data_IF_558666021858
#
_entry.id   IF_558666021858
#
_cell.length_a   1.000
_cell.length_b   1.000
_cell.length_c   1.000
_cell.angle_alpha   90.00
_cell.angle_beta   90.00
_cell.angle_gamma   90.00
#
_symmetry.space_group_name_H-M   'P 1'
#
loop_
_entity.id
_entity.type
_entity.pdbx_description
1 polymer ?
#
# COMPACT_ATOMS: atom_id res chain seq x y z
N UNK A 1 50.07 21.06 -21.01
CA UNK A 1 49.30 20.97 -19.61
C UNK A 1 48.04 20.18 -19.36
N UNK A 2 48.64 18.65 -18.96
CA UNK A 2 47.28 18.07 -19.38
C UNK A 2 46.62 18.52 -17.89
N UNK A 3 45.26 18.24 -17.89
CA UNK A 3 43.98 18.10 -16.83
C UNK A 3 44.08 16.76 -16.17
N UNK A 4 44.28 16.85 -14.89
CA UNK A 4 44.22 15.31 -14.58
C UNK A 4 42.62 14.53 -14.76
N UNK A 5 42.86 13.35 -15.23
CA UNK A 5 41.88 12.41 -15.42
C UNK A 5 41.85 11.45 -13.87
N UNK A 6 40.80 10.86 -13.15
CA UNK A 6 38.94 10.96 -14.18
C UNK A 6 38.76 12.11 -13.83
N UNK A 7 37.83 13.16 -14.20
CA UNK A 7 36.97 14.28 -13.92
C UNK A 7 36.47 14.34 -12.55
N UNK A 8 35.70 15.11 -12.06
CA UNK A 8 35.75 15.32 -10.37
C UNK A 8 34.36 15.18 -10.63
N UNK A 9 33.59 14.32 -9.57
CA UNK A 9 32.29 13.74 -9.83
C UNK A 9 31.38 15.17 -10.13
N UNK A 10 30.50 15.25 -11.25
CA UNK A 10 29.21 16.28 -11.60
C UNK A 10 28.30 15.93 -10.30
N UNK A 11 28.33 16.87 -9.06
CA UNK A 11 27.73 17.63 -8.36
C UNK A 11 26.51 17.26 -9.15
N UNK A 12 25.25 16.98 -9.45
CA UNK A 12 23.86 17.56 -9.69
C UNK A 12 23.10 18.38 -8.76
N UNK A 13 23.55 19.40 -8.87
CA UNK A 13 22.85 20.86 -7.68
C UNK A 13 22.12 20.73 -7.95
N UNK A 14 20.85 19.49 -7.52
CA UNK A 14 19.57 20.19 -6.90
C UNK A 14 19.32 21.00 -5.90
N UNK A 15 19.54 22.54 -6.36
CA UNK A 15 19.28 23.45 -4.81
C UNK A 15 18.04 22.85 -4.36
N UNK A 16 18.47 23.51 -2.79
CA UNK A 16 17.47 23.27 -1.64
C UNK A 16 16.03 23.69 -2.24
N UNK A 17 15.43 23.70 -3.19
CA UNK A 17 14.01 24.36 -3.82
C UNK A 17 12.72 23.26 -3.03
N UNK A 18 12.36 24.35 -1.82
CA UNK A 18 10.76 23.85 -1.32
C UNK A 18 10.17 24.49 -2.13
N UNK A 19 9.67 23.58 -3.32
CA UNK A 19 8.05 24.21 -4.30
C UNK A 19 7.03 23.50 -3.45
N UNK A 20 6.16 24.10 -3.99
CA UNK A 20 4.54 23.98 -3.53
C UNK A 20 3.95 23.10 -4.28
N UNK A 21 3.42 21.67 -3.62
CA UNK A 21 3.19 20.91 -4.36
C UNK A 21 1.27 21.15 -4.81
N UNK A 22 0.91 22.28 -3.78
CA UNK A 22 -0.43 22.04 -4.85
C UNK A 22 0.03 23.52 -6.09
N UNK A 23 0.75 23.85 -6.46
CA UNK A 23 1.30 24.41 -7.51
C UNK A 23 1.10 23.44 -8.97
N UNK A 24 1.76 22.00 -8.55
CA UNK A 24 1.60 20.63 -9.20
C UNK A 24 -0.18 20.34 -9.35
N UNK A 25 -0.91 20.95 -8.50
CA UNK A 25 -2.07 20.33 -8.47
C UNK A 25 -3.14 21.42 -9.29
N UNK A 26 -3.12 22.76 -9.09
CA UNK A 26 -3.71 23.96 -9.61
C UNK A 26 -3.45 23.65 -11.03
N UNK A 27 -2.04 23.57 -11.67
CA UNK A 27 -1.60 23.45 -12.86
C UNK A 27 -2.34 21.93 -13.64
N UNK A 28 -2.05 20.87 -13.33
CA UNK A 28 -3.23 19.54 -13.45
C UNK A 28 -4.70 20.12 -13.84
N UNK A 29 -5.49 20.82 -13.27
CA UNK A 29 -6.46 20.91 -13.80
C UNK A 29 -7.04 21.97 -14.74
N UNK A 30 -5.93 22.66 -14.77
CA UNK A 30 -6.00 23.61 -15.95
C UNK A 30 -5.64 23.34 -17.69
N UNK A 31 -5.02 22.17 -17.65
CA UNK A 31 -4.75 21.49 -18.81
C UNK A 31 -5.28 20.67 -19.33
N UNK A 32 -5.97 19.33 -18.82
CA UNK A 32 -6.64 18.42 -18.89
C UNK A 32 -8.35 18.68 -19.93
N UNK A 33 -8.29 19.03 -21.93
CA UNK A 33 -9.06 18.42 -22.39
C UNK A 33 -10.40 18.21 -22.57
N UNK A 34 -10.94 18.98 -23.22
CA UNK A 34 -12.62 18.45 -23.98
C UNK A 34 -12.67 17.07 -23.69
N UNK A 35 -13.40 16.12 -22.36
CA UNK A 35 -13.74 15.00 -23.01
C UNK A 35 -14.90 15.25 -22.60
N UNK A 36 -16.18 14.12 -23.52
CA UNK A 36 -17.04 14.21 -23.01
C UNK A 36 -17.85 14.42 -21.63
N UNK A 37 -19.13 14.39 -21.53
CA UNK A 37 -19.75 14.82 -20.10
C UNK A 37 -20.37 13.47 -20.16
N UNK A 38 -19.64 12.30 -19.96
CA UNK A 38 -20.15 10.82 -20.07
C UNK A 38 -19.29 9.70 -19.46
N UNK A 39 -18.24 10.37 -19.09
CA UNK A 39 -17.23 9.04 -18.09
C UNK A 39 -16.70 9.52 -16.91
N UNK A 40 -17.58 9.30 -15.88
CA UNK A 40 -17.14 9.36 -14.46
C UNK A 40 -16.19 8.05 -14.14
N UNK A 41 -14.63 8.72 -14.22
CA UNK A 41 -14.05 7.43 -13.81
C UNK A 41 -13.68 7.11 -12.37
N UNK A 42 -14.32 6.08 -12.33
CA UNK A 42 -14.53 5.35 -11.25
C UNK A 42 -13.04 5.17 -10.62
N UNK A 43 -12.73 5.83 -9.70
CA UNK A 43 -11.17 5.83 -8.98
C UNK A 43 -11.50 4.61 -8.66
N UNK A 44 -10.74 3.67 -9.65
CA UNK A 44 -10.08 2.08 -8.82
C UNK A 44 -9.34 2.19 -7.64
N UNK A 45 -9.49 1.54 -6.72
CA UNK A 45 -8.95 1.58 -5.51
C UNK A 45 -8.69 0.09 -5.53
N UNK A 46 -7.39 -0.41 -6.72
CA UNK A 46 -7.00 -1.32 -6.76
C UNK A 46 -5.34 -1.12 -6.26
N UNK A 47 -5.56 -1.82 -4.80
CA UNK A 47 -4.34 -1.82 -4.22
C UNK A 47 -3.32 -3.06 -4.17
N UNK A 48 -2.69 -2.79 -5.27
CA UNK A 48 -1.56 -4.12 -5.17
C UNK A 48 -0.38 -3.64 -5.26
N UNK A 49 0.24 -3.05 -3.63
CA UNK A 49 1.03 -2.34 -3.36
C UNK A 49 2.29 -3.29 -2.64
N UNK A 50 2.39 -3.84 -4.01
CA UNK A 50 4.07 -4.69 -3.85
C UNK A 50 4.05 -5.39 -2.76
N UNK A 51 4.26 -6.81 -3.44
CA UNK A 51 4.88 -7.82 -3.14
C UNK A 51 6.02 -7.76 -2.75
N UNK A 52 6.69 -7.01 -2.85
CA UNK A 52 8.39 -6.80 -2.63
C UNK A 52 8.75 -5.99 -1.32
N UNK A 53 7.81 -5.45 -0.80
CA UNK A 53 8.03 -4.60 0.48
C UNK A 53 8.09 -5.72 1.57
N UNK A 54 6.81 -6.79 2.17
CA UNK A 54 6.82 -7.23 2.72
C UNK A 54 8.07 -8.51 2.78
N UNK A 55 8.72 -9.05 2.27
CA UNK A 55 10.18 -9.86 1.97
C UNK A 55 10.97 -9.07 3.15
N UNK A 56 11.37 -8.07 3.03
CA UNK A 56 12.83 -7.83 3.81
C UNK A 56 11.49 -7.08 5.50
N UNK A 57 10.47 -7.26 5.49
CA UNK A 57 9.91 -7.14 6.82
C UNK A 57 9.71 -8.44 7.55
N UNK A 58 9.94 -9.47 6.93
CA UNK A 58 9.68 -10.85 7.73
C UNK A 58 11.08 -11.60 8.02
N UNK A 59 12.60 -10.99 8.21
CA UNK A 59 13.44 -11.43 8.67
C UNK A 59 14.02 -10.68 8.63
N UNK A 60 14.12 -9.73 9.99
CA UNK A 60 14.71 -8.77 10.89
C UNK A 60 13.97 -8.86 12.35
N UNK A 61 13.32 -9.42 12.66
CA UNK A 61 13.19 -9.34 14.31
C UNK A 61 12.83 -10.76 13.90
N UNK A 62 13.81 -11.62 15.06
CA UNK A 62 13.87 -12.89 15.23
C UNK A 62 14.65 -13.64 15.10
N UNK A 63 15.54 -13.65 16.43
CA UNK A 63 16.70 -14.44 16.71
C UNK A 63 17.73 -15.28 16.05
N UNK A 64 19.04 -14.81 15.95
CA UNK A 64 20.27 -15.56 15.53
C UNK A 64 20.17 -16.30 16.75
N UNK A 65 20.42 -17.36 16.61
CA UNK A 65 21.44 -18.22 17.10
C UNK A 65 21.41 -19.93 16.81
N UNK A 66 22.77 -20.35 15.87
CA UNK A 66 23.41 -21.33 16.11
C UNK A 66 22.62 -22.12 15.35
N UNK A 67 22.72 -22.51 14.21
CA UNK A 67 24.23 -23.59 13.66
C UNK A 67 23.86 -24.32 12.44
N UNK A 68 25.01 -24.07 12.04
CA UNK A 68 25.14 -24.80 10.86
C UNK A 68 26.20 -25.75 11.21
N UNK A 69 25.90 -26.86 10.40
CA UNK A 69 26.78 -28.26 10.04
C UNK A 69 26.26 -29.71 9.82
N UNK A 70 25.97 -29.97 8.33
CA UNK A 70 26.17 -31.14 8.46
C UNK A 70 25.16 -32.40 8.10
N UNK A 71 24.63 -33.21 7.49
CA UNK A 71 24.24 -34.23 6.36
C UNK A 71 24.52 -35.71 7.11
N UNK A 72 23.18 -36.27 7.07
CA UNK A 72 23.32 -37.88 6.76
C UNK A 72 23.09 -38.45 7.99
N UNK A 73 22.41 -39.04 8.59
CA UNK A 73 22.18 -40.81 8.53
C UNK A 73 20.84 -40.91 9.13
N UNK A 74 20.01 -42.07 8.17
CA UNK A 74 19.03 -42.39 8.50
C UNK A 74 18.95 -44.03 10.03
N UNK A 75 18.30 -43.90 11.14
CA UNK A 75 18.08 -45.22 11.92
C UNK A 75 16.65 -44.76 12.31
N UNK A 76 16.49 -45.89 12.64
CA UNK A 76 14.59 -45.92 13.32
C UNK A 76 15.00 -46.30 14.81
N UNK A 77 14.21 -45.59 15.80
CA UNK A 77 13.42 -46.64 16.31
C UNK A 77 12.92 -45.40 17.88
N UNK A 78 11.30 -46.30 17.90
CA UNK A 78 10.55 -45.61 18.71
C UNK A 78 11.08 -44.53 20.12
N UNK A 79 10.36 -43.65 20.39
CA UNK A 79 10.28 -43.86 21.81
C UNK A 79 8.82 -42.57 21.44
N UNK A 80 8.03 -42.93 22.27
CA UNK A 80 6.13 -42.30 22.60
C UNK A 80 6.67 -41.36 23.91
N UNK A 81 6.22 -40.32 24.03
CA UNK A 81 5.56 -39.32 24.94
C UNK A 81 6.64 -38.49 25.42
N UNK A 82 6.20 -37.01 24.57
CA UNK A 82 6.19 -36.03 25.15
C UNK A 82 6.31 -34.79 24.04
N UNK A 83 5.78 -35.06 23.28
CA UNK A 83 5.08 -33.81 22.40
C UNK A 83 3.73 -33.36 22.32
N UNK A 84 2.56 -33.53 23.37
CA UNK A 84 1.56 -32.77 23.85
C UNK A 84 1.28 -31.20 24.03
N UNK A 85 2.58 -30.80 24.89
CA UNK A 85 2.62 -29.65 25.50
C UNK A 85 2.94 -27.89 24.95
N UNK A 86 3.82 -28.65 23.73
CA UNK A 86 4.03 -27.36 22.93
C UNK A 86 3.16 -26.97 21.90
N UNK A 87 2.20 -27.68 21.53
CA UNK A 87 1.00 -26.89 20.68
C UNK A 87 0.02 -26.49 21.01
N UNK A 88 -0.56 -26.25 22.46
CA UNK A 88 -1.65 -25.68 23.22
C UNK A 88 -1.42 -24.46 23.25
N UNK A 89 -0.02 -24.08 23.47
CA UNK A 89 0.51 -22.31 23.86
C UNK A 89 0.22 -21.46 22.10
N UNK A 90 1.02 -22.35 21.48
CA UNK A 90 0.28 -22.07 20.46
C UNK A 90 -0.63 -21.45 19.43
N UNK A 91 -1.78 -22.60 19.81
CA UNK A 91 -2.93 -22.39 19.54
C UNK A 91 -3.88 -21.29 20.55
N UNK A 92 -3.61 -21.34 21.38
CA UNK A 92 -3.75 -19.87 22.98
C UNK A 92 -3.82 -18.70 22.51
N UNK A 93 -2.12 -18.76 22.07
CA UNK A 93 -1.65 -17.28 21.14
C UNK A 93 -2.77 -16.80 19.83
N UNK A 94 -2.88 -17.68 18.75
CA UNK A 94 -3.50 -17.29 17.84
C UNK A 94 -4.90 -17.37 17.75
N UNK A 95 -5.42 -17.98 19.08
CA UNK A 95 -6.78 -17.46 19.33
C UNK A 95 -7.08 -16.14 20.05
N UNK A 96 -6.64 -15.94 20.55
CA UNK A 96 -6.25 -14.39 20.89
C UNK A 96 -5.49 -13.12 20.42
N UNK A 97 -4.92 -13.41 19.30
CA UNK A 97 -4.39 -12.79 18.19
C UNK A 97 -6.24 -12.20 17.50
N UNK A 98 -6.72 -13.50 17.08
CA UNK A 98 -7.73 -13.65 16.02
C UNK A 98 -9.11 -13.15 17.06
N UNK A 99 -8.73 -13.01 18.26
CA UNK A 99 -10.24 -12.59 18.96
C UNK A 99 -10.09 -10.83 19.42
N UNK A 100 -8.49 -10.68 19.12
CA UNK A 100 -8.51 -9.03 19.06
C UNK A 100 -8.36 -7.80 17.60
N UNK A 101 -8.28 -9.04 16.75
CA UNK A 101 -8.58 -8.69 15.57
C UNK A 101 -9.80 -8.15 15.56
N UNK A 102 -10.81 -9.04 15.28
CA UNK A 102 -12.15 -9.19 15.64
C UNK A 102 -12.90 -8.15 16.72
N UNK A 103 -12.31 -8.38 17.55
CA UNK A 103 -12.87 -6.74 17.91
C UNK A 103 -12.04 -5.25 17.24
N UNK A 104 -11.30 -5.29 16.91
CA UNK A 104 -11.02 -4.19 16.13
C UNK A 104 -11.51 -3.90 14.88
N UNK A 105 -12.16 -5.48 14.19
CA UNK A 105 -13.38 -5.22 13.68
C UNK A 105 -14.36 -4.17 13.82
N UNK A 106 -15.09 -4.76 15.16
CA UNK A 106 -16.09 -4.34 15.58
C UNK A 106 -16.11 -2.92 15.74
N UNK A 107 -15.07 -2.09 16.72
CA UNK A 107 -14.68 -1.20 17.06
C UNK A 107 -14.34 -0.28 15.67
N UNK A 108 -14.50 -0.58 14.48
CA UNK A 108 -14.17 -0.05 13.36
C UNK A 108 -15.62 0.21 12.86
N UNK A 109 -16.40 -1.42 12.90
CA UNK A 109 -17.50 -0.89 12.47
C UNK A 109 -19.08 0.15 13.35
N UNK A 110 -18.56 0.21 14.32
CA UNK A 110 -19.06 1.77 14.71
C UNK A 110 -18.66 2.60 14.39
N UNK A 111 -17.03 2.91 14.16
CA UNK A 111 -17.15 4.07 13.83
C UNK A 111 -17.51 4.55 12.17
N UNK A 112 -17.47 3.48 11.38
CA UNK A 112 -17.67 3.40 10.46
C UNK A 112 -19.21 3.66 9.78
N UNK A 113 -20.10 3.30 10.75
CA UNK A 113 -21.60 3.15 10.65
C UNK A 113 -21.90 4.50 11.40
N UNK A 114 -21.10 5.61 11.71
CA UNK A 114 -21.38 6.81 12.73
C UNK A 114 -20.79 7.78 11.31
N UNK A 115 -19.66 7.67 10.95
CA UNK A 115 -18.89 8.30 9.74
C UNK A 115 -20.36 8.18 8.55
N UNK A 116 -20.70 7.08 8.42
CA UNK A 116 -21.72 7.16 7.29
C UNK A 116 -23.05 8.05 7.42
N UNK A 117 -23.55 7.98 8.60
CA UNK A 117 -24.72 8.56 9.26
C UNK A 117 -24.33 10.04 9.03
N UNK A 118 -23.21 10.82 9.03
CA UNK A 118 -23.05 11.95 9.01
C UNK A 118 -22.82 12.35 7.85
N UNK A 119 -22.49 11.76 6.91
CA UNK A 119 -22.18 12.24 5.41
C UNK A 119 -23.15 11.60 4.60
N UNK A 120 -24.52 12.40 4.22
CA UNK A 120 -25.40 12.00 3.47
C UNK A 120 -25.50 11.50 1.79
N UNK A 121 -24.33 12.46 1.32
CA UNK A 121 -23.69 11.89 0.21
C UNK A 121 -23.11 10.36 -0.02
N UNK A 122 -22.29 10.43 0.74
CA UNK A 122 -21.69 9.05 0.99
C UNK A 122 -22.37 7.42 0.84
N UNK A 123 -23.54 8.10 1.20
CA UNK A 123 -24.71 6.73 1.77
C UNK A 123 -25.46 6.57 0.73
N UNK A 124 -26.26 8.05 0.01
CA UNK A 124 -26.57 7.53 -1.39
C UNK A 124 -26.13 6.94 -2.38
N UNK A 125 -24.50 7.34 -2.70
CA UNK A 125 -23.87 6.50 -3.66
C UNK A 125 -24.21 5.10 -3.36
N UNK A 126 -23.73 4.07 -2.04
CA UNK A 126 -23.56 2.88 -1.49
C UNK A 126 -25.48 2.73 -1.46
N UNK A 127 -26.53 3.36 -0.88
CA UNK A 127 -28.04 3.27 -1.81
C UNK A 127 -28.19 2.54 -3.06
N UNK A 128 -27.88 3.55 -4.05
CA UNK A 128 -28.39 3.03 -5.26
C UNK A 128 -27.57 1.95 -5.79
N UNK A 129 -26.21 1.97 -5.24
CA UNK A 129 -25.75 0.48 -5.41
C UNK A 129 -26.45 -0.59 -5.13
N UNK A 130 -27.07 -0.98 -3.81
CA UNK A 130 -28.22 -1.70 -3.56
C UNK A 130 -29.06 -1.99 -4.05
N UNK A 131 -29.87 -0.80 -4.15
CA UNK A 131 -30.92 -1.00 -5.07
C UNK A 131 -31.15 -1.88 -6.31
N UNK A 132 -30.03 -0.84 -7.54
CA UNK A 132 -29.91 -1.16 -8.35
C UNK A 132 -29.35 -2.88 -8.48
N UNK A 133 -28.65 -3.56 -7.12
CA UNK A 133 -28.21 -5.10 -7.13
C UNK A 133 -29.62 -6.04 -6.71
N UNK A 134 -30.23 -5.31 -6.11
CA UNK A 134 -31.74 -6.12 -5.09
C UNK A 134 -32.65 -5.90 -5.99
N UNK A 135 -33.00 -5.70 -7.13
CA UNK A 135 -34.25 -5.32 -7.78
C UNK A 135 -34.95 -6.91 -8.30
N UNK A 136 -33.54 -8.04 -8.38
CA UNK A 136 -34.04 -9.07 -8.72
C UNK A 136 -34.79 -9.93 -7.28
N UNK A 137 -34.41 -9.20 -6.07
CA UNK A 137 -34.45 -10.11 -5.10
C UNK A 137 -35.20 -9.64 -4.16
N UNK A 138 -36.49 -8.75 -4.21
CA UNK A 138 -37.04 -7.92 -3.19
C UNK A 138 -36.34 -7.17 -2.30
N UNK A 139 -35.04 -6.50 -2.90
CA UNK A 139 -34.64 -5.54 -2.00
C UNK A 139 -33.69 -6.12 -1.03
N UNK A 140 -33.00 -7.74 -1.27
CA UNK A 140 -32.20 -7.97 -0.41
C UNK A 140 -31.13 -8.30 -1.23
N UNK A 141 -29.66 -8.20 -1.10
CA UNK A 141 -28.78 -8.66 -1.61
C UNK A 141 -28.30 -10.05 -1.61
N UNK A 142 -28.38 -11.27 -2.76
CA UNK A 142 -27.96 -12.42 -2.29
C UNK A 142 -26.25 -12.34 -3.35
N UNK A 143 -25.50 -13.67 -2.82
CA UNK A 143 -24.02 -13.39 -3.15
C UNK A 143 -23.68 -12.90 -4.16
N UNK A 144 -23.80 -13.14 -5.14
CA UNK A 144 -24.20 -12.37 -6.55
C UNK A 144 -24.27 -10.95 -6.60
N UNK A 145 -25.42 -10.35 -5.75
CA UNK A 145 -25.72 -9.00 -6.44
C UNK A 145 -24.70 -8.15 -4.89
N UNK A 146 -24.37 -9.01 -4.01
CA UNK A 146 -23.58 -8.43 -3.26
C UNK A 146 -22.01 -7.85 -3.77
N UNK A 147 -21.38 -8.90 -4.22
CA UNK A 147 -20.32 -8.31 -5.40
C UNK A 147 -20.21 -7.53 -6.16
N UNK A 148 -21.62 -7.53 -6.99
CA UNK A 148 -21.70 -6.66 -8.50
C UNK A 148 -21.75 -5.43 -7.12
N UNK A 149 -22.22 -4.65 -6.06
CA UNK A 149 -22.38 -3.87 -5.27
C UNK A 149 -20.83 -3.44 -4.30
N UNK A 150 -20.85 -4.36 -4.19
CA UNK A 150 -19.39 -3.98 -3.30
C UNK A 150 -18.62 -3.38 -4.35
N UNK A 151 -18.27 -4.06 -5.63
CA UNK A 151 -17.19 -3.92 -6.76
C UNK A 151 -17.70 -1.95 -6.94
N UNK A 152 -18.92 -2.17 -7.08
CA UNK A 152 -19.27 -0.60 -7.46
C UNK A 152 -18.96 0.66 -6.32
N UNK A 153 -18.84 -0.07 -5.40
CA UNK A 153 -18.83 0.88 -3.91
C UNK A 153 -17.17 0.70 -3.89
N UNK A 154 -16.30 0.38 -4.88
CA UNK A 154 -15.16 0.51 -5.13
C UNK A 154 -14.03 -0.81 -4.40
N UNK A 155 -15.25 -1.64 -3.41
CA UNK A 155 -14.45 -2.68 -2.88
C UNK A 155 -14.75 -3.95 -3.41
N UNK A 156 -13.26 -4.14 -3.56
CA UNK A 156 -12.94 -5.65 -4.91
C UNK A 156 -11.61 -6.54 -4.40
N UNK A 157 -11.78 -7.20 -3.75
CA UNK A 157 -11.06 -8.02 -3.08
C UNK A 157 -10.65 -8.90 -3.78
N UNK A 158 -9.26 -8.63 -4.08
CA UNK A 158 -8.10 -9.40 -5.09
C UNK A 158 -7.02 -10.59 -4.55
N UNK A 159 -6.99 -10.16 -3.38
CA UNK A 159 -5.78 -10.80 -2.31
C UNK A 159 -6.41 -11.76 -1.51
N UNK A 160 -5.84 -13.10 -1.08
CA UNK A 160 -6.16 -13.96 -0.26
C UNK A 160 -6.73 -13.03 1.39
N UNK A 161 -5.99 -12.24 1.61
CA UNK A 161 -5.91 -11.88 2.93
C UNK A 161 -7.05 -10.66 2.51
N UNK A 162 -7.55 -9.69 1.45
CA UNK A 162 -8.69 -9.01 1.60
C UNK A 162 -9.74 -9.56 1.37
N UNK A 163 -9.79 -11.04 0.99
CA UNK A 163 -11.12 -12.06 1.13
C UNK A 163 -11.03 -12.27 1.99
N UNK A 164 -10.22 -12.59 2.85
CA UNK A 164 -10.52 -12.80 4.33
C UNK A 164 -10.89 -11.58 5.18
N UNK A 165 -10.53 -10.58 5.20
CA UNK A 165 -10.87 -9.37 5.76
C UNK A 165 -12.03 -9.23 5.44
N UNK A 166 -12.89 -9.24 4.24
CA UNK A 166 -14.14 -8.77 3.82
C UNK A 166 -15.18 -9.44 4.85
N UNK A 167 -14.51 -10.72 4.30
CA UNK A 167 -15.46 -12.41 5.06
C UNK A 167 -15.87 -12.17 6.99
N UNK A 168 -14.29 -11.66 7.43
CA UNK A 168 -14.53 -11.28 9.05
C UNK A 168 -15.57 -10.12 9.42
N UNK A 169 -15.81 -9.17 8.23
CA UNK A 169 -16.38 -8.13 8.27
C UNK A 169 -17.98 -8.19 8.38
N UNK A 170 -17.90 -9.46 7.35
CA UNK A 170 -19.28 -10.01 7.15
C UNK A 170 -19.47 -10.80 8.21
N UNK A 171 -19.17 -11.42 8.72
CA UNK A 171 -19.10 -12.55 10.34
C UNK A 171 -19.26 -11.40 11.14
N UNK A 172 -18.96 -10.41 11.59
CA UNK A 172 -19.16 -9.34 12.73
C UNK A 172 -20.78 -8.62 12.43
N UNK A 173 -20.66 -7.89 10.73
CA UNK A 173 -21.90 -7.40 10.79
C UNK A 173 -23.12 -8.55 11.15
N UNK A 174 -22.97 -9.72 10.73
CA UNK A 174 -24.01 -10.66 10.92
C UNK A 174 -24.36 -10.80 12.09
N UNK A 175 -23.13 -10.81 13.15
CA UNK A 175 -23.32 -11.24 14.68
C UNK A 175 -23.59 -10.07 15.37
N UNK A 176 -23.55 -8.67 14.77
CA UNK A 176 -23.93 -7.36 15.54
C UNK A 176 -25.35 -7.18 14.95
N UNK A 177 -25.88 -7.33 13.58
CA UNK A 177 -27.21 -6.74 13.15
C UNK A 177 -28.10 -8.17 13.00
N UNK A 178 -27.92 -9.20 13.65
CA UNK A 178 -28.56 -10.40 13.75
C UNK A 178 -28.30 -11.41 15.29
N UNK A 179 -27.59 -11.01 16.76
CA UNK A 179 -27.26 -11.50 17.27
C UNK A 179 -28.23 -12.29 18.01
N UNK A 180 -30.08 -11.60 17.55
CA UNK A 180 -31.00 -11.59 18.85
C UNK A 180 -31.27 -13.15 17.96
N UNK A 181 -31.39 -13.81 17.44
CA UNK A 181 -31.78 -14.83 16.77
C UNK A 181 -31.13 -16.41 16.46
N UNK A 182 -31.37 -17.42 16.61
CA UNK A 182 -31.35 -18.36 16.60
C UNK A 182 -30.56 -18.64 15.21
N UNK A 183 -29.21 -19.45 14.96
CA UNK A 183 -28.62 -19.49 13.35
C UNK A 183 -28.78 -18.03 12.76
N UNK A 184 -28.80 -16.52 13.60
CA UNK A 184 -28.90 -15.33 12.40
C UNK A 184 -29.42 -15.24 11.83
N UNK A 185 -30.99 -16.17 11.57
CA UNK A 185 -32.02 -15.57 11.08
C UNK A 185 -32.97 -14.38 11.44
N UNK A 186 -32.93 -13.59 10.61
CA UNK A 186 -33.69 -12.27 11.21
C UNK A 186 -35.44 -12.08 9.88
N UNK A 187 -36.36 -12.44 10.10
CA UNK A 187 -37.63 -11.51 9.41
C UNK A 187 -37.49 -13.10 7.94
N UNK A 188 -37.44 -14.15 8.74
CA UNK A 188 -37.46 -15.27 7.68
C UNK A 188 -36.09 -15.36 6.59
N UNK A 189 -35.14 -14.30 6.29
CA UNK A 189 -33.70 -13.85 6.02
C UNK A 189 -32.62 -14.53 6.73
N UNK A 190 -32.28 -15.62 5.84
CA UNK A 190 -31.14 -17.05 6.61
C UNK A 190 -30.22 -15.82 6.34
N UNK A 191 -29.13 -16.33 7.66
CA UNK A 191 -27.53 -16.26 6.64
C UNK A 191 -26.92 -16.52 5.82
N UNK A 192 -26.46 -15.44 5.17
CA UNK A 192 -25.76 -15.23 4.01
C UNK A 192 -24.43 -16.47 3.86
N UNK A 193 -23.86 -16.80 4.72
CA UNK A 193 -22.50 -17.46 5.32
C UNK A 193 -22.70 -19.06 5.47
N UNK A 194 -23.63 -19.15 6.10
CA UNK A 194 -24.23 -20.10 6.13
C UNK A 194 -24.98 -21.33 4.86
N UNK A 195 -25.91 -20.61 4.69
CA UNK A 195 -26.81 -20.82 3.46
C UNK A 195 -27.01 -20.19 2.94
N UNK A 196 -27.21 -20.89 1.46
CA UNK A 196 -27.34 -20.62 -0.54
C UNK A 196 -28.40 -19.61 -0.67
N UNK A 197 -29.47 -19.94 0.42
CA UNK A 197 -30.30 -18.92 0.13
C UNK A 197 -30.48 -17.41 0.96
N UNK A 198 -29.50 -17.77 1.64
CA UNK A 198 -29.50 -16.36 2.55
C UNK A 198 -29.11 -15.14 1.83
N UNK A 199 -29.29 -14.02 1.97
CA UNK A 199 -29.40 -12.54 1.72
C UNK A 199 -28.42 -11.60 2.83
N UNK A 200 -28.57 -10.78 1.99
CA UNK A 200 -28.50 -9.42 3.02
C UNK A 200 -29.28 -8.24 3.07
N UNK A 201 -29.41 -7.46 3.86
CA UNK A 201 -30.34 -6.56 4.37
C UNK A 201 -29.09 -4.88 3.66
N UNK A 202 -29.95 -3.89 3.39
CA UNK A 202 -29.63 -2.69 3.02
C UNK A 202 -28.38 -2.08 4.55
N UNK A 203 -29.30 -2.06 5.62
CA UNK A 203 -28.58 -1.70 6.85
C UNK A 203 -27.10 -2.74 6.95
N UNK A 204 -27.33 -4.02 6.59
CA UNK A 204 -25.89 -4.48 6.72
C UNK A 204 -24.95 -4.57 5.66
N UNK A 205 -25.32 -4.34 4.68
CA UNK A 205 -24.80 -3.53 3.35
C UNK A 205 -23.81 -2.51 3.48
N UNK A 206 -24.87 -1.50 3.83
CA UNK A 206 -24.15 -0.40 4.39
C UNK A 206 -22.71 -0.26 5.26
N UNK A 207 -23.58 -0.87 6.04
CA UNK A 207 -22.33 -1.19 7.39
C UNK A 207 -21.01 -1.84 6.93
N UNK A 208 -21.35 -2.86 6.29
CA UNK A 208 -20.00 -3.76 5.26
C UNK A 208 -19.47 -2.84 4.32
N UNK A 209 -20.00 -2.23 4.22
CA UNK A 209 -19.11 -1.24 2.67
C UNK A 209 -18.35 -0.10 3.71
N UNK A 210 -19.26 0.74 4.79
CA UNK A 210 -18.72 1.65 5.22
C UNK A 210 -17.08 1.26 6.12
N UNK A 211 -17.27 -0.05 6.69
CA UNK A 211 -16.18 -1.12 7.55
C UNK A 211 -15.18 -1.26 6.61
N UNK A 212 -15.38 -2.13 5.29
CA UNK A 212 -14.40 -2.09 4.21
C UNK A 212 -13.60 -0.82 3.88
N UNK A 213 -14.40 0.15 3.39
CA UNK A 213 -13.52 1.18 2.95
C UNK A 213 -12.57 2.37 4.38
N UNK A 214 -13.00 1.75 5.48
CA UNK A 214 -12.49 2.23 6.70
C UNK A 214 -10.77 1.66 7.33
N UNK A 215 -11.16 0.14 7.09
CA UNK A 215 -10.28 -0.45 7.23
C UNK A 215 -9.31 -0.39 6.15
N UNK A 216 -9.68 -0.32 4.62
CA UNK A 216 -8.67 0.07 3.79
C UNK A 216 -7.92 1.76 4.14
N UNK A 217 -8.86 2.36 4.34
CA UNK A 217 -7.97 3.98 4.67
C UNK A 217 -7.18 3.39 6.04
N UNK A 218 -7.08 3.09 6.92
CA UNK A 218 -6.47 2.91 8.22
C UNK A 218 -5.17 2.07 7.33
N UNK A 219 -5.19 1.14 6.74
CA UNK A 219 -3.84 0.08 6.29
C UNK A 219 -3.23 1.83 5.08
N UNK A 220 -3.90 2.00 4.33
CA UNK A 220 -3.23 3.05 4.31
C UNK A 220 -2.30 3.91 4.58
N UNK A 221 -2.98 4.47 5.57
CA UNK A 221 -2.46 5.38 6.71
C UNK A 221 -1.52 5.11 7.25
N UNK A 222 -1.06 3.89 7.50
CA UNK A 222 -0.26 2.91 8.08
C UNK A 222 1.08 2.91 7.42
N UNK A 223 0.78 2.34 6.33
CA UNK A 223 1.57 2.58 5.11
C UNK A 223 2.30 3.41 4.65
N UNK A 224 1.57 4.43 4.70
CA UNK A 224 1.73 6.19 4.52
C UNK A 224 2.72 6.78 5.60
N UNK A 225 2.71 5.95 6.95
CA UNK A 225 3.26 6.09 7.95
C UNK A 225 4.86 5.68 8.27
N UNK A 226 4.49 4.26 8.13
CA UNK A 226 6.05 3.31 7.74
C UNK A 226 6.86 4.26 6.63
N UNK A 227 6.42 4.68 5.47
CA UNK A 227 7.10 5.78 4.59
C UNK A 227 7.61 6.22 5.14
N UNK A 228 6.84 7.22 5.52
CA UNK A 228 7.73 8.83 6.76
C UNK A 228 8.25 8.58 7.38
N UNK A 229 8.33 7.58 8.58
CA UNK A 229 9.07 7.02 9.13
C UNK A 229 10.29 6.83 8.49
N UNK A 230 10.44 6.12 7.56
CA UNK A 230 11.51 4.97 6.64
C UNK A 230 12.16 6.25 6.60
N UNK A 231 12.00 7.49 5.59
CA UNK A 231 12.28 8.03 4.82
C UNK A 231 12.62 9.41 5.78
N UNK A 232 12.35 9.43 6.79
CA UNK A 232 12.32 10.63 7.69
C UNK A 232 11.64 12.25 7.77
N UNK A 233 10.74 11.72 7.03
CA UNK A 233 9.97 12.66 6.47
C UNK A 233 8.43 12.95 6.96
N UNK A 234 7.60 14.21 6.89
CA UNK A 234 6.42 14.25 7.74
C UNK A 234 5.54 13.51 7.07
N UNK A 235 4.62 12.60 7.30
CA UNK A 235 3.59 12.03 6.75
C UNK A 235 2.65 13.03 5.87
N UNK A 236 2.47 14.27 6.00
CA UNK A 236 1.49 15.66 4.97
C UNK A 236 2.46 15.12 3.62
N UNK A 237 3.54 15.02 3.40
CA UNK A 237 4.55 15.36 2.43
C UNK A 237 4.65 13.83 1.79
N UNK A 238 4.30 12.57 2.56
CA UNK A 238 4.18 11.26 1.76
C UNK A 238 2.82 11.49 1.35
N UNK A 239 1.44 11.93 1.68
CA UNK A 239 0.31 11.87 1.59
C UNK A 239 -0.24 12.62 0.23
N UNK A 240 0.97 13.86 0.18
CA UNK A 240 0.90 14.96 -0.95
C UNK A 240 1.39 14.52 -2.20
N UNK A 241 2.34 13.54 -1.93
CA UNK A 241 3.23 13.41 -2.91
C UNK A 241 2.47 11.90 -3.43
N UNK A 242 1.72 11.08 -2.38
CA UNK A 242 1.20 9.94 -3.30
C UNK A 242 -0.02 10.15 -3.76
N UNK A 243 -0.82 10.91 -3.40
CA UNK A 243 -1.68 12.03 -3.96
C UNK A 243 -1.44 12.67 -5.85
N UNK A 244 -0.03 12.98 -5.42
CA UNK A 244 0.26 13.65 -7.18
C UNK A 244 0.25 11.86 -7.87
N UNK A 245 0.90 11.24 -7.13
CA UNK A 245 1.53 10.06 -8.35
C UNK A 245 0.19 9.56 -8.76
N UNK A 246 -0.69 9.78 -7.75
CA UNK A 246 -2.62 9.22 -7.94
C UNK A 246 -3.40 9.27 -9.22
N UNK A 247 -3.02 11.04 -9.17
CA UNK A 247 -3.26 12.41 -10.11
C UNK A 247 -2.90 11.34 -11.32
N UNK A 248 -1.69 11.64 -11.95
CA UNK A 248 -1.40 10.90 -12.53
C UNK A 248 -0.67 9.66 -13.11
N UNK A 249 -0.81 8.76 -12.60
CA UNK A 249 -0.76 7.30 -12.83
C UNK A 249 -1.96 7.03 -13.88
N UNK A 250 -1.82 6.60 -14.96
CA UNK A 250 -3.06 6.17 -15.64
C UNK A 250 -3.16 4.99 -15.62
N UNK A 251 -2.52 3.93 -14.90
CA UNK A 251 -2.32 2.30 -14.28
C UNK A 251 -2.40 2.37 -13.57
N UNK A 252 -1.78 1.44 -12.70
CA UNK A 252 -1.05 0.81 -11.56
C UNK A 252 0.53 1.72 -11.44
N UNK A 253 0.87 1.70 -12.52
CA UNK A 253 2.25 2.23 -12.52
C UNK A 253 2.29 4.27 -13.50
N UNK A 254 2.99 4.92 -12.62
CA UNK A 254 3.39 6.19 -13.65
C UNK A 254 4.30 5.87 -14.84
N UNK A 255 4.34 6.61 -15.73
CA UNK A 255 5.49 6.27 -16.82
C UNK A 255 6.58 7.96 -16.82
N UNK A 256 7.90 7.14 -17.27
CA UNK A 256 8.66 8.74 -17.35
C UNK A 256 8.43 9.78 -17.51
N UNK A 257 7.64 9.82 -19.29
CA UNK A 257 6.86 11.00 -19.44
C UNK A 257 6.09 11.79 -18.31
N UNK A 258 5.36 11.21 -17.75
CA UNK A 258 4.26 11.87 -16.78
C UNK A 258 5.71 12.63 -15.66
N UNK A 259 6.21 11.32 -15.45
CA UNK A 259 7.28 11.88 -14.02
C UNK A 259 8.27 13.34 -14.13
N UNK A 260 8.87 13.00 -15.91
CA UNK A 260 9.55 14.77 -16.25
C UNK A 260 8.55 15.74 -16.58
N UNK A 261 7.42 15.62 -16.54
CA UNK A 261 6.20 16.21 -16.56
C UNK A 261 6.20 17.34 -15.36
N UNK A 262 6.12 16.20 -14.12
CA UNK A 262 5.82 16.78 -12.77
C UNK A 262 7.30 17.80 -12.52
N UNK A 263 8.30 16.97 -12.81
CA UNK A 263 9.37 18.19 -12.93
C UNK A 263 9.54 19.23 -13.40
N UNK A 264 9.39 19.31 -14.66
CA UNK A 264 9.13 21.03 -15.66
C UNK A 264 8.00 21.40 -14.78
N UNK A 265 7.14 21.37 -14.18
CA UNK A 265 5.91 21.71 -13.81
C UNK A 265 6.36 22.37 -12.14
N UNK A 266 7.57 21.62 -12.07
CA UNK A 266 8.19 22.25 -10.81
C UNK A 266 9.45 23.08 -10.90
N UNK A 267 9.65 23.39 -11.65
CA UNK A 267 10.32 24.70 -12.44
C UNK A 267 11.99 23.85 -12.48
N UNK A 268 11.61 22.79 -12.68
CA UNK A 268 12.96 22.20 -12.51
C UNK A 268 13.65 21.76 -14.11
N UNK A 269 14.84 22.14 -14.55
CA UNK A 269 15.32 21.93 -15.59
C UNK A 269 15.04 20.15 -15.73
N UNK A 270 15.19 20.21 -17.42
CA UNK A 270 15.41 18.87 -17.75
C UNK A 270 16.48 17.89 -17.87
N UNK A 271 16.43 16.79 -16.68
CA UNK A 271 17.70 16.09 -16.67
C UNK A 271 18.02 15.13 -17.45
N UNK A 272 19.14 15.60 -18.02
CA UNK A 272 19.34 14.19 -18.50
C UNK A 272 19.43 12.90 -18.43
N UNK A 273 19.27 12.03 -19.31
CA UNK A 273 18.79 10.56 -19.18
C UNK A 273 19.99 10.27 -17.62
N UNK A 274 21.10 10.29 -17.70
CA UNK A 274 22.11 9.74 -16.57
C UNK A 274 21.23 10.14 -15.31
N UNK A 275 21.04 11.73 -15.37
CA UNK A 275 20.43 12.00 -13.57
C UNK A 275 19.50 11.90 -13.81
N UNK A 276 18.13 11.58 -14.77
CA UNK A 276 17.37 11.03 -14.32
C UNK A 276 17.23 9.52 -14.09
N UNK A 277 18.11 9.04 -14.76
CA UNK A 277 18.24 7.09 -14.17
C UNK A 277 19.27 7.31 -12.34
N UNK A 278 20.20 8.56 -12.13
CA UNK A 278 20.71 8.45 -10.68
C UNK A 278 19.23 8.77 -10.07
N UNK A 279 18.60 9.61 -10.26
CA UNK A 279 17.08 9.91 -9.38
C UNK A 279 16.42 9.21 -8.91
N UNK A 280 16.30 8.33 -10.47
CA UNK A 280 15.08 7.04 -10.27
C UNK A 280 15.71 5.93 -9.65
N UNK A 281 16.85 5.88 -8.80
CA UNK A 281 17.95 4.49 -9.11
C UNK A 281 18.09 3.61 -10.13
N UNK A 282 18.12 3.76 -11.53
CA UNK A 282 17.82 2.85 -12.48
C UNK A 282 19.45 2.74 -12.72
N UNK A 283 19.77 1.77 -13.16
CA UNK A 283 20.67 1.10 -14.30
C UNK A 283 20.47 1.53 -15.87
N UNK A 284 21.40 2.61 -15.94
CA UNK A 284 21.68 2.63 -17.33
C UNK A 284 23.08 2.26 -18.10
N UNK A 285 22.22 1.44 -18.79
CA UNK A 285 23.79 0.62 -19.78
C UNK A 285 24.39 1.59 -20.35
N UNK A 286 25.69 2.18 -20.95
CA UNK A 286 26.60 3.10 -21.63
C UNK A 286 26.06 3.18 -23.05
N UNK A 287 25.69 4.87 -23.61
CA UNK A 287 25.00 4.66 -24.78
C UNK A 287 23.14 4.81 -24.97
N UNK A 288 22.57 4.13 -23.83
CA UNK A 288 21.59 4.10 -24.02
C UNK A 288 20.53 5.32 -23.47
N UNK A 289 19.27 5.76 -24.09
CA UNK A 289 18.21 6.82 -23.46
C UNK A 289 17.34 5.79 -22.54
N UNK A 290 16.78 6.58 -21.54
CA UNK A 290 15.52 6.17 -20.91
C UNK A 290 14.12 6.30 -21.92
N UNK A 291 13.61 4.85 -22.05
CA UNK A 291 12.63 4.82 -22.54
C UNK A 291 11.13 6.01 -22.13
N UNK A 292 10.37 6.92 -22.53
CA UNK A 292 9.23 7.32 -22.21
C UNK A 292 7.87 6.51 -21.42
N UNK A 293 8.26 5.45 -21.98
CA UNK A 293 7.06 4.72 -21.42
C UNK A 293 7.45 4.05 -20.09
N UNK A 294 8.76 3.97 -19.74
CA UNK A 294 9.53 3.16 -18.65
C UNK A 294 8.22 3.50 -17.42
N UNK A 295 7.73 2.15 -17.05
CA UNK A 295 7.18 2.29 -15.87
C UNK A 295 7.58 2.81 -14.49
N UNK A 296 7.18 3.62 -13.69
CA UNK A 296 7.63 4.18 -12.35
C UNK A 296 6.92 3.81 -11.42
N UNK A 297 7.19 3.12 -10.28
CA UNK A 297 6.09 2.47 -9.52
C UNK A 297 6.49 3.56 -8.12
N UNK A 298 5.33 3.43 -7.53
CA UNK A 298 5.68 4.68 -6.25
C UNK A 298 6.72 4.47 -5.34
N UNK A 299 7.33 3.47 -4.96
CA UNK A 299 8.63 3.14 -4.45
C UNK A 299 9.71 3.82 -4.96
N UNK A 300 9.72 4.20 -6.29
CA UNK A 300 10.51 4.61 -6.98
C UNK A 300 11.08 6.47 -6.78
N UNK A 301 9.37 6.56 -7.79
CA UNK A 301 9.07 8.05 -7.40
C UNK A 301 9.14 8.82 -6.05
N UNK A 302 8.68 8.12 -4.95
CA UNK A 302 8.51 8.67 -3.53
C UNK A 302 10.33 8.93 -3.07
N UNK A 303 11.22 8.23 -2.71
CA UNK A 303 12.23 8.71 -2.80
C UNK A 303 13.13 9.69 -3.83
N UNK A 304 12.83 9.38 -5.39
CA UNK A 304 13.29 10.71 -6.23
C UNK A 304 12.81 11.77 -5.75
N UNK A 305 11.37 12.46 -5.55
CA UNK A 305 10.82 13.57 -4.81
C UNK A 305 11.20 13.78 -3.92
N UNK A 306 11.34 13.22 -2.78
CA UNK A 306 12.46 13.70 -1.58
C UNK A 306 13.39 13.88 -2.07
N UNK A 307 14.23 13.68 -2.61
CA UNK A 307 15.88 14.18 -2.84
C UNK A 307 15.24 15.41 -3.94
N UNK A 308 14.54 15.79 -4.73
CA UNK A 308 14.08 16.97 -5.59
C UNK A 308 13.94 17.65 -4.38
N UNK A 309 13.14 17.53 -3.38
CA UNK A 309 12.62 18.48 -2.35
C UNK A 309 14.07 18.91 -1.12
N UNK A 310 15.14 18.11 -1.47
CA UNK A 310 16.10 18.35 -0.27
C UNK A 310 15.80 17.88 0.65
N UNK A 311 14.83 17.13 0.93
CA UNK A 311 14.25 16.32 2.11
C UNK A 311 15.14 14.90 2.48
N UNK A 312 15.69 14.52 1.28
CA UNK A 312 16.62 13.35 1.40
C UNK A 312 17.62 13.69 1.05
N UNK A 313 18.79 13.59 1.76
CA UNK A 313 19.99 13.92 1.35
C UNK A 313 20.44 13.01 0.18
N UNK A 314 20.85 12.96 -0.92
CA UNK A 314 22.25 12.40 -1.81
C UNK A 314 23.07 11.69 -0.83
N UNK A 315 23.08 10.02 -0.65
CA UNK A 315 23.92 9.62 0.05
C UNK A 315 25.50 10.00 -0.41
N UNK A 316 25.99 10.51 0.84
CA UNK A 316 27.50 10.94 0.38
C UNK A 316 28.79 9.75 0.48
N UNK A 317 28.49 8.75 -0.43
CA UNK A 317 29.18 8.45 -0.24
C UNK A 317 29.96 7.64 -1.00
N UNK A 318 30.87 8.89 -1.25
CA UNK A 318 32.09 8.68 -1.90
C UNK A 318 33.07 9.58 -1.75
N UNK A 319 34.03 9.50 -0.87
CA UNK A 319 34.90 9.77 -0.58
C UNK A 319 35.20 10.96 0.96
N UNK A 320 35.79 9.67 1.43
CA UNK A 320 37.38 9.97 2.25
C UNK A 320 37.71 8.37 2.89
N UNK A 321 38.34 8.02 1.97
CA UNK A 321 39.53 6.77 2.08
C UNK A 321 40.41 8.01 2.79
N UNK A 322 40.97 8.14 3.72
CA UNK A 322 42.22 8.73 4.22
C UNK A 322 43.14 7.07 4.37
N UNK A 323 44.13 7.40 3.24
CA UNK A 323 44.88 7.05 3.10
C UNK A 323 45.69 7.05 3.71
N UNK A 324 46.24 6.74 4.72
CA UNK A 324 46.99 6.93 6.31
C UNK A 324 48.27 6.95 5.69
N UNK A 325 48.98 7.20 4.83
CA UNK A 325 50.69 7.37 4.60
C UNK A 325 51.70 7.54 5.11
N UNK A 326 51.35 6.45 6.29
CA UNK A 326 52.26 6.33 7.51
C UNK A 326 53.72 6.05 7.35
N UNK A 327 54.41 7.14 7.08
CA UNK A 327 55.54 7.27 7.08
C UNK A 327 56.37 5.94 7.27
N UNK A 328 57.24 5.16 5.81
CA UNK A 328 58.06 3.90 5.77
C UNK A 328 59.79 5.65 6.17
N UNK A 329 59.74 5.58 7.73
CA UNK A 329 60.84 6.34 7.65
C UNK A 329 61.88 4.75 8.58
N UNK A 330 63.20 4.07 7.30
CA UNK A 330 64.12 3.68 8.14
C UNK A 330 64.54 3.60 9.68
N UNK A 331 64.56 2.66 9.96
CA UNK A 331 65.55 2.21 10.81
C UNK A 331 66.29 0.72 10.21
N UNK A 332 67.23 0.66 9.56
CA UNK A 332 68.58 0.00 9.75
C UNK A 332 70.04 0.99 10.34
N UNK A 333 70.02 0.22 11.16
CA UNK A 333 71.64 0.44 12.18
C UNK A 333 71.99 -0.07 13.26
#
# INVERSE_FOLDING_TARGET
>A
MNKPWPPPPVKARYGKMRFNIDDIRMNIVEEDVEVPMDSQPSRKLTMTFEKHFSRRFSSTLGDETDRRAEAKTFSMSSDLSTGRKRSESKKKKSKEDRRQALKQIEDTVDYAVKLMNISAGRKEGLEDSFYKHSERTAGLLRSEGLRKALAEAGIKPTTFREREQVREVQEVIINKFRSEEDDHEVDGIKNPLKDRRGAWRLVEFLAMAATCRELARQEELQVEQALADQHGCELATVRDLHQVYEEMRRQETMVLKDFVFILEKLGLPLPPDKDLAMLLDVPLAAGNSLSPQRKIPFAMFLPAMLKVQGILEEDAENGEFEIDDGDNADVAA
#
